data_IF_673404862473
#
_entry.id   IF_673404862473
#
_cell.length_a   1.000
_cell.length_b   1.000
_cell.length_c   1.000
_cell.angle_alpha   90.00
_cell.angle_beta   90.00
_cell.angle_gamma   90.00
#
_symmetry.space_group_name_H-M   'P 1'
#
loop_
_entity.id
_entity.type
_entity.pdbx_description
1 polymer ?
#
# COMPACT_ATOMS: atom_id res chain seq x y z
N UNK A 1 -31.16 -41.14 21.87
CA UNK A 1 -30.55 -40.33 21.51
C UNK A 1 -31.16 -39.12 21.58
N UNK A 2 -30.68 -37.65 21.54
CA UNK A 2 -31.87 -36.76 21.66
C UNK A 2 -31.34 -36.20 19.81
N UNK A 3 -32.97 -36.06 19.77
CA UNK A 3 -32.98 -35.53 18.51
C UNK A 3 -33.47 -33.90 18.20
N UNK A 4 -33.50 -32.93 17.65
CA UNK A 4 -34.11 -31.40 17.20
C UNK A 4 -34.65 -31.76 16.28
N UNK A 5 -35.68 -30.76 15.76
CA UNK A 5 -36.14 -30.52 14.60
C UNK A 5 -35.76 -29.52 13.99
N UNK A 6 -35.84 -29.24 12.74
CA UNK A 6 -34.98 -28.59 11.44
C UNK A 6 -35.25 -26.91 12.49
N UNK A 7 -35.84 -26.31 13.03
CA UNK A 7 -35.81 -25.04 13.59
C UNK A 7 -35.23 -25.36 15.19
N UNK A 8 -35.12 -26.32 15.73
CA UNK A 8 -34.45 -25.94 16.82
C UNK A 8 -33.00 -26.38 16.39
N UNK A 9 -32.79 -27.16 15.31
CA UNK A 9 -31.25 -27.22 14.83
C UNK A 9 -30.38 -25.90 13.89
N UNK A 10 -31.68 -25.27 13.11
CA UNK A 10 -31.34 -24.21 13.00
C UNK A 10 -30.99 -23.19 14.36
N UNK A 11 -31.71 -23.14 15.08
CA UNK A 11 -31.12 -21.88 16.46
C UNK A 11 -30.24 -22.55 16.87
N UNK A 12 -29.42 -24.07 16.80
CA UNK A 12 -28.18 -24.19 17.83
C UNK A 12 -27.16 -24.29 16.59
N UNK A 13 -27.27 -24.35 15.30
CA UNK A 13 -25.86 -24.40 14.64
C UNK A 13 -25.88 -23.20 13.52
N UNK A 14 -27.15 -21.94 14.03
CA UNK A 14 -27.41 -20.86 13.31
C UNK A 14 -27.35 -21.00 11.72
N UNK A 15 -27.51 -22.62 11.14
CA UNK A 15 -27.81 -22.96 9.85
C UNK A 15 -29.38 -22.51 9.57
N UNK A 16 -29.67 -21.78 8.32
CA UNK A 16 -31.00 -21.42 8.26
C UNK A 16 -31.70 -23.02 7.92
N UNK A 17 -33.17 -22.43 8.37
CA UNK A 17 -33.32 -24.01 7.69
C UNK A 17 -33.62 -24.79 6.08
N UNK A 18 -33.69 -23.31 5.19
CA UNK A 18 -33.54 -23.40 4.09
C UNK A 18 -32.05 -24.18 3.58
N UNK A 19 -30.84 -24.01 4.74
CA UNK A 19 -29.69 -24.40 3.75
C UNK A 19 -29.86 -25.82 5.03
N UNK A 20 -30.27 -26.03 5.62
CA UNK A 20 -30.56 -27.77 6.28
C UNK A 20 -31.13 -28.60 4.61
N UNK A 21 -31.99 -27.91 4.15
CA UNK A 21 -32.97 -28.30 3.40
C UNK A 21 -32.21 -28.68 2.42
N UNK A 22 -31.43 -27.60 1.56
CA UNK A 22 -30.32 -27.87 0.69
C UNK A 22 -29.15 -29.05 0.86
N UNK A 23 -28.66 -28.99 2.25
CA UNK A 23 -27.91 -30.03 2.86
C UNK A 23 -27.79 -31.44 2.41
N UNK A 24 -29.76 -31.81 3.32
CA UNK A 24 -30.27 -32.62 2.96
C UNK A 24 -30.75 -33.34 1.53
N UNK A 25 -30.70 -32.48 0.24
CA UNK A 25 -31.08 -32.37 -0.95
C UNK A 25 -29.51 -33.11 -1.53
N UNK A 26 -28.14 -32.42 -1.04
CA UNK A 26 -27.20 -32.70 -2.00
C UNK A 26 -26.54 -33.83 -1.20
N UNK A 27 -27.45 -34.40 0.01
CA UNK A 27 -26.76 -35.45 0.58
C UNK A 27 -25.33 -35.19 1.59
N UNK A 28 -25.40 -33.79 1.65
CA UNK A 28 -24.32 -33.26 2.31
C UNK A 28 -24.13 -33.34 4.39
N UNK A 29 -25.63 -33.52 4.81
CA UNK A 29 -25.72 -33.42 5.83
C UNK A 29 -27.63 -34.06 6.13
N UNK A 30 -27.54 -35.03 6.07
CA UNK A 30 -28.93 -35.93 6.50
C UNK A 30 -29.31 -36.36 7.76
N UNK A 31 -30.90 -35.78 7.92
CA UNK A 31 -31.89 -35.89 8.78
C UNK A 31 -32.12 -37.24 8.58
N UNK A 32 -32.69 -37.42 9.78
CA UNK A 32 -33.56 -38.21 10.20
C UNK A 32 -34.79 -37.63 9.95
N UNK A 33 -35.94 -38.99 9.06
CA UNK A 33 -37.36 -38.62 8.69
C UNK A 33 -38.12 -39.38 9.94
N UNK A 34 -39.07 -38.36 10.51
CA UNK A 34 -39.85 -38.68 11.26
C UNK A 34 -41.06 -39.12 10.58
N UNK A 35 -41.84 -40.46 11.38
CA UNK A 35 -43.31 -40.90 10.73
C UNK A 35 -44.07 -39.72 10.17
N UNK A 36 -44.15 -38.59 10.37
CA UNK A 36 -44.87 -37.57 9.60
C UNK A 36 -44.17 -37.14 8.36
N UNK A 37 -43.11 -37.08 8.13
CA UNK A 37 -42.14 -36.96 6.81
C UNK A 37 -41.37 -35.90 7.36
N UNK A 38 -41.54 -35.03 8.95
CA UNK A 38 -40.44 -33.64 9.36
C UNK A 38 -39.12 -34.68 9.51
N UNK A 39 -37.91 -33.36 9.16
CA UNK A 39 -36.63 -33.61 9.31
C UNK A 39 -36.28 -33.51 11.03
N UNK A 40 -35.39 -34.29 11.56
CA UNK A 40 -34.94 -34.27 13.01
C UNK A 40 -33.20 -34.92 12.67
N UNK A 41 -32.59 -33.60 13.59
CA UNK A 41 -31.34 -33.95 13.60
C UNK A 41 -30.77 -34.40 14.51
N UNK A 42 -29.53 -35.09 14.83
CA UNK A 42 -29.32 -35.16 16.01
C UNK A 42 -28.26 -34.84 16.55
N UNK A 43 -28.41 -34.87 18.22
CA UNK A 43 -26.91 -34.10 18.69
C UNK A 43 -25.34 -34.39 18.07
N UNK A 44 -25.03 -35.03 17.72
CA UNK A 44 -23.98 -35.26 17.03
C UNK A 44 -23.42 -34.67 15.78
N UNK A 45 -24.98 -34.52 15.08
CA UNK A 45 -24.36 -33.95 14.09
C UNK A 45 -24.48 -31.92 13.93
N UNK A 46 -24.42 -31.59 15.23
CA UNK A 46 -23.93 -30.01 15.48
C UNK A 46 -22.52 -30.16 15.46
N UNK A 47 -21.74 -30.78 15.52
CA UNK A 47 -20.03 -30.76 14.75
C UNK A 47 -19.86 -31.14 13.72
N UNK A 48 -20.68 -31.68 13.04
CA UNK A 48 -20.78 -32.24 11.46
C UNK A 48 -20.90 -30.95 10.83
N UNK A 49 -22.14 -30.25 10.92
CA UNK A 49 -23.19 -28.90 10.70
C UNK A 49 -21.64 -27.83 10.97
N UNK A 50 -21.11 -27.68 12.22
CA UNK A 50 -19.95 -26.83 12.42
C UNK A 50 -18.72 -26.74 11.35
N UNK A 51 -18.12 -27.99 11.19
CA UNK A 51 -17.33 -28.65 10.10
C UNK A 51 -17.73 -27.72 8.78
N UNK A 52 -18.81 -28.25 8.30
CA UNK A 52 -19.55 -28.10 6.84
C UNK A 52 -19.53 -26.04 6.53
N UNK A 53 -19.62 -25.85 7.90
CA UNK A 53 -19.69 -24.10 7.87
C UNK A 53 -18.15 -23.53 7.11
N UNK A 54 -17.22 -24.62 8.40
CA UNK A 54 -16.04 -23.89 8.37
C UNK A 54 -15.19 -24.26 7.60
N UNK A 55 -15.54 -25.44 6.49
CA UNK A 55 -14.86 -26.14 5.43
C UNK A 55 -15.23 -25.04 4.26
N UNK A 56 -16.43 -24.49 4.30
CA UNK A 56 -16.93 -24.00 3.31
C UNK A 56 -16.83 -22.07 3.27
N UNK A 57 -16.49 -21.72 4.44
CA UNK A 57 -15.47 -20.32 4.54
C UNK A 57 -14.32 -20.16 4.24
N UNK A 58 -13.50 -21.45 4.22
CA UNK A 58 -12.19 -22.27 3.92
C UNK A 58 -12.30 -22.11 2.21
N UNK A 59 -13.54 -22.15 1.58
CA UNK A 59 -13.56 -21.63 0.38
C UNK A 59 -13.37 -23.22 -0.37
N UNK A 60 -14.11 -24.03 0.47
CA UNK A 60 -13.90 -25.69 -0.48
C UNK A 60 -15.22 -26.03 -1.15
N UNK A 61 -15.36 -26.50 -2.00
CA UNK A 61 -16.84 -26.55 -2.65
C UNK A 61 -17.86 -28.07 -1.56
N UNK A 62 -18.82 -27.72 -2.38
CA UNK A 62 -19.95 -28.50 -1.12
C UNK A 62 -19.53 -30.58 -1.01
N UNK A 63 -18.97 -30.64 -3.02
CA UNK A 63 -18.87 -31.76 -3.21
C UNK A 63 -17.82 -32.20 -2.34
N UNK A 64 -16.54 -31.74 -2.42
CA UNK A 64 -15.58 -32.14 -1.41
C UNK A 64 -15.57 -32.37 -0.04
N UNK A 65 -16.48 -31.25 0.46
CA UNK A 65 -16.91 -31.14 2.14
C UNK A 65 -17.47 -32.55 2.38
N UNK A 66 -17.68 -33.05 1.47
CA UNK A 66 -18.69 -34.38 1.55
C UNK A 66 -18.01 -35.55 1.63
N UNK A 67 -16.79 -35.40 0.91
CA UNK A 67 -15.90 -36.45 0.71
C UNK A 67 -14.73 -36.27 1.92
N UNK A 68 -14.50 -35.15 2.20
CA UNK A 68 -13.46 -35.08 3.44
C UNK A 68 -14.27 -35.48 4.59
N UNK A 69 -15.54 -35.74 5.08
CA UNK A 69 -16.34 -36.00 6.26
C UNK A 69 -16.65 -37.14 6.01
N UNK A 70 -16.81 -37.77 4.85
CA UNK A 70 -17.23 -39.73 4.67
C UNK A 70 -15.82 -40.39 4.66
N UNK A 71 -14.84 -39.92 4.36
CA UNK A 71 -13.08 -40.30 5.01
C UNK A 71 -12.44 -39.59 5.65
N UNK A 72 -13.20 -38.96 6.66
CA UNK A 72 -12.22 -38.34 8.03
C UNK A 72 -11.23 -39.12 8.61
N UNK A 73 -9.72 -38.49 8.44
CA UNK A 73 -9.03 -39.38 9.20
C UNK A 73 -8.42 -40.03 8.05
N UNK A 74 -8.53 -40.09 6.83
CA UNK A 74 -7.32 -40.91 5.79
C UNK A 74 -6.72 -39.95 5.12
N UNK A 75 -5.72 -40.48 4.84
CA UNK A 75 -4.16 -39.50 4.42
C UNK A 75 -4.81 -38.69 2.83
N UNK A 76 -5.58 -39.35 1.99
CA UNK A 76 -6.07 -38.57 1.07
C UNK A 76 -6.80 -37.16 1.70
N UNK A 77 -7.64 -37.48 2.59
CA UNK A 77 -7.96 -36.12 3.11
C UNK A 77 -7.06 -35.38 3.91
N UNK A 78 -6.11 -35.74 4.28
CA UNK A 78 -5.34 -35.14 4.91
C UNK A 78 -4.31 -33.98 3.40
N UNK A 79 -4.15 -34.54 2.38
CA UNK A 79 -3.49 -33.60 1.16
C UNK A 79 -4.58 -32.88 0.41
N UNK A 80 -5.80 -33.27 0.98
CA UNK A 80 -6.73 -32.15 0.14
C UNK A 80 -6.68 -31.20 1.35
N UNK A 81 -7.08 -31.21 2.22
CA UNK A 81 -7.03 -29.99 3.26
C UNK A 81 -5.71 -28.99 3.13
N UNK A 82 -4.44 -29.72 2.97
CA UNK A 82 -3.57 -29.14 2.67
C UNK A 82 -3.37 -28.58 1.32
N UNK A 83 -3.87 -29.00 0.65
CA UNK A 83 -4.24 -28.19 -1.01
C UNK A 83 -5.17 -26.56 -0.53
N UNK A 84 -6.32 -27.20 0.07
CA UNK A 84 -6.54 -25.31 0.65
C UNK A 84 -6.15 -25.11 1.21
N UNK A 85 -5.33 -25.48 2.22
CA UNK A 85 -4.33 -24.34 2.90
C UNK A 85 -3.81 -23.95 2.63
N UNK A 86 -2.66 -24.37 1.82
CA UNK A 86 -1.80 -23.74 0.45
C UNK A 86 -2.59 -22.40 -0.35
N UNK A 87 -3.61 -23.06 -0.84
CA UNK A 87 -4.45 -21.66 -1.64
C UNK A 87 -4.79 -20.60 -0.63
N UNK A 88 -5.67 -20.78 0.80
CA UNK A 88 -5.87 -19.77 1.52
C UNK A 88 -4.84 -18.91 2.05
N UNK A 89 -3.56 -19.25 2.48
CA UNK A 89 -2.40 -18.96 2.54
C UNK A 89 -2.02 -17.59 1.11
N UNK A 90 -1.84 -18.17 0.13
CA UNK A 90 -1.53 -17.15 -0.89
C UNK A 90 -2.79 -16.45 -1.57
N UNK A 91 -3.97 -16.70 -0.74
CA UNK A 91 -5.18 -15.43 -1.08
C UNK A 91 -5.11 -14.99 0.64
N UNK A 92 -4.47 -14.87 1.44
CA UNK A 92 -4.05 -14.04 2.37
C UNK A 92 -2.94 -13.37 2.16
N UNK A 93 -2.28 -13.97 1.90
CA UNK A 93 -0.87 -12.85 1.14
C UNK A 93 -0.97 -12.10 0.12
N UNK A 94 -1.51 -12.24 -0.92
CA UNK A 94 -2.09 -11.42 -1.88
C UNK A 94 -3.25 -10.45 -1.51
N UNK A 95 -4.04 -10.55 -0.65
CA UNK A 95 -5.29 -9.72 0.36
C UNK A 95 -3.90 -8.48 1.42
N UNK A 96 -3.27 -9.04 1.62
CA UNK A 96 -2.81 -8.75 3.22
C UNK A 96 -1.43 -7.71 1.92
N UNK A 97 -1.33 -7.83 0.60
CA UNK A 97 -0.12 -6.82 -0.05
C UNK A 97 -1.19 -5.60 -0.75
N UNK A 98 -2.25 -6.30 -1.46
CA UNK A 98 -3.37 -5.41 -1.72
C UNK A 98 -3.76 -4.28 -0.61
N UNK A 99 -3.84 -4.30 0.41
CA UNK A 99 -4.30 -3.61 1.57
C UNK A 99 -3.57 -2.94 1.96
N UNK A 100 -1.85 -3.17 2.17
CA UNK A 100 -1.11 -2.46 2.28
C UNK A 100 -0.99 -1.27 1.35
N UNK A 101 -1.07 -1.54 -0.11
CA UNK A 101 -0.72 -0.84 -0.85
C UNK A 101 -2.44 0.39 -1.30
N UNK A 102 -3.36 -0.49 -0.49
CA UNK A 102 -4.74 1.17 -0.07
C UNK A 102 -4.08 1.54 0.52
N UNK A 103 -3.53 1.51 2.18
CA UNK A 103 -3.20 2.36 3.16
C UNK A 103 -2.08 3.23 2.34
N UNK A 104 -1.30 2.78 1.60
CA UNK A 104 -0.19 3.70 1.24
C UNK A 104 -0.85 4.57 0.06
N UNK A 105 -1.37 4.64 -0.78
CA UNK A 105 -2.38 5.38 -1.47
C UNK A 105 -3.46 6.53 -0.65
N UNK A 106 -3.68 6.01 0.01
CA UNK A 106 -4.42 6.31 1.03
C UNK A 106 -3.72 7.78 1.51
N UNK A 107 -2.49 7.31 2.24
CA UNK A 107 -1.33 8.33 3.03
C UNK A 107 -0.84 9.10 2.04
N UNK A 108 -0.45 8.97 0.51
CA UNK A 108 -0.16 9.76 -0.40
C UNK A 108 -1.26 10.84 -0.59
N UNK A 109 -2.28 10.30 -0.79
CA UNK A 109 -3.49 10.99 -0.99
C UNK A 109 -4.17 12.32 0.13
N UNK A 110 -3.86 11.60 1.28
CA UNK A 110 -3.88 12.88 2.12
C UNK A 110 -2.59 13.74 1.96
N UNK A 111 -1.22 13.46 2.37
CA UNK A 111 -0.29 14.37 1.95
C UNK A 111 -0.50 15.27 1.27
N UNK A 112 -0.55 14.34 0.13
CA UNK A 112 -1.18 15.75 -1.82
C UNK A 112 -2.01 16.54 -1.31
N UNK A 113 -3.53 16.16 -0.45
CA UNK A 113 -4.61 17.19 0.15
C UNK A 113 -4.06 18.31 1.07
N UNK A 114 -3.19 17.69 2.07
CA UNK A 114 -2.45 18.50 2.70
C UNK A 114 -1.81 19.74 2.25
N UNK A 115 -0.83 19.23 1.44
CA UNK A 115 -0.15 20.25 0.27
C UNK A 115 -0.84 21.39 -0.24
N UNK A 116 -1.76 20.84 -1.01
CA UNK A 116 -3.12 21.74 -1.87
C UNK A 116 -3.54 22.80 -1.10
N UNK A 117 -3.70 22.48 0.38
CA UNK A 117 -4.12 23.53 1.44
C UNK A 117 -3.47 24.33 1.95
N UNK A 118 -2.17 23.97 1.71
CA UNK A 118 -0.80 25.01 2.72
C UNK A 118 -0.11 25.50 1.20
N UNK A 119 -0.76 26.20 0.36
CA UNK A 119 0.21 26.08 -0.58
C UNK A 119 1.00 27.44 -0.66
N UNK A 120 1.90 27.57 -0.78
CA UNK A 120 3.10 29.13 -0.82
C UNK A 120 3.10 29.50 0.52
N UNK A 121 2.63 28.72 1.55
CA UNK A 121 2.84 29.62 2.79
C UNK A 121 4.19 28.39 3.50
N UNK A 122 5.32 29.76 3.55
CA UNK A 122 6.61 29.03 4.40
C UNK A 122 6.18 28.57 5.60
N UNK A 123 6.84 27.26 6.04
CA UNK A 123 6.65 26.57 7.32
C UNK A 123 8.41 25.79 7.85
N UNK A 124 8.70 25.81 9.20
CA UNK A 124 9.76 25.12 9.45
C UNK A 124 9.27 23.46 9.84
N UNK A 125 10.07 22.92 9.27
CA UNK A 125 9.67 21.08 9.30
C UNK A 125 11.15 20.25 10.08
N UNK A 126 11.05 19.86 11.02
CA UNK A 126 12.41 18.71 11.32
C UNK A 126 12.12 17.85 10.53
N UNK A 127 13.68 17.38 10.13
CA UNK A 127 13.82 16.22 9.45
C UNK A 127 14.84 15.17 9.95
N UNK A 128 14.98 14.02 10.14
CA UNK A 128 15.50 13.07 10.42
C UNK A 128 16.47 12.98 9.39
N UNK A 129 17.85 11.65 9.99
CA UNK A 129 18.50 11.53 9.25
C UNK A 129 17.94 10.55 8.50
N UNK A 130 18.00 10.59 6.74
CA UNK A 130 17.68 9.78 6.11
C UNK A 130 19.08 9.30 4.81
N UNK A 131 18.80 8.04 4.88
CA UNK A 131 19.47 7.43 2.89
C UNK A 131 19.01 7.29 2.40
N UNK A 132 19.43 7.76 1.24
CA UNK A 132 18.90 8.03 -0.09
C UNK A 132 20.04 7.40 -1.20
N UNK A 133 19.47 7.42 -2.20
CA UNK A 133 19.85 6.89 -3.41
C UNK A 133 19.86 8.22 -4.05
N UNK A 134 21.17 8.45 -4.52
CA UNK A 134 21.78 9.70 -5.82
C UNK A 134 21.80 9.05 -7.13
N UNK A 135 21.60 9.75 -7.81
CA UNK A 135 22.27 9.90 -10.00
C UNK A 135 22.64 11.57 -10.05
N UNK A 136 23.40 11.55 -10.46
CA UNK A 136 24.12 13.00 -11.36
C UNK A 136 24.47 12.12 -12.55
N UNK A 137 23.87 13.01 -13.70
CA UNK A 137 23.81 12.98 -14.42
C UNK A 137 24.62 14.09 -15.10
N UNK A 138 25.40 14.03 -16.80
CA UNK A 138 25.81 15.51 -17.51
C UNK A 138 24.75 15.96 -18.40
N UNK A 139 23.71 15.60 -17.96
CA UNK A 139 22.12 16.68 -18.77
C UNK A 139 21.06 16.80 -18.00
N UNK A 140 20.59 17.98 -18.12
CA UNK A 140 19.35 18.44 -17.67
C UNK A 140 17.93 18.22 -17.82
N UNK A 141 18.00 17.14 -18.66
CA UNK A 141 16.34 16.61 -19.26
C UNK A 141 16.15 15.45 -18.11
N UNK A 142 14.73 15.63 -17.14
CA UNK A 142 14.45 15.13 -16.40
C UNK A 142 14.18 13.63 -16.76
N UNK A 143 13.51 13.43 -18.21
CA UNK A 143 13.51 11.94 -18.82
C UNK A 143 14.84 11.03 -18.62
N UNK A 144 15.72 11.58 -18.60
CA UNK A 144 17.40 10.98 -18.90
C UNK A 144 17.85 10.19 -16.98
N UNK A 145 16.87 10.67 -16.34
CA UNK A 145 17.16 10.00 -14.62
C UNK A 145 16.08 9.22 -14.94
N UNK A 146 14.64 9.55 -15.24
CA UNK A 146 13.99 8.27 -14.61
C UNK A 146 14.19 7.29 -15.78
N UNK A 147 14.77 7.12 -17.21
CA UNK A 147 15.59 6.27 -18.09
C UNK A 147 16.76 5.27 -17.20
N UNK A 148 17.33 6.18 -16.50
CA UNK A 148 18.57 5.77 -15.55
C UNK A 148 18.19 5.05 -14.63
N UNK A 149 17.00 5.37 -13.68
CA UNK A 149 16.43 4.48 -12.26
C UNK A 149 15.55 3.52 -12.97
N UNK A 150 15.06 3.47 -13.94
CA UNK A 150 14.51 2.33 -14.38
C UNK A 150 15.15 1.42 -15.11
N UNK A 151 16.17 1.39 -16.08
CA UNK A 151 17.21 0.27 -16.32
C UNK A 151 17.49 -0.08 -15.01
N UNK A 152 18.39 0.60 -13.74
CA UNK A 152 18.66 -0.18 -12.75
C UNK A 152 17.36 -0.95 -11.66
N UNK A 153 16.54 -0.15 -11.81
CA UNK A 153 15.32 -1.28 -10.94
C UNK A 153 14.76 -2.04 -11.66
N UNK A 154 14.83 -2.06 -12.95
CA UNK A 154 13.74 -2.92 -14.07
C UNK A 154 12.78 -2.78 -14.06
N UNK A 155 11.77 -1.24 -13.82
CA UNK A 155 10.19 -1.16 -13.43
C UNK A 155 9.97 0.26 -13.93
N UNK A 156 9.15 -0.09 -15.02
CA UNK A 156 8.59 1.16 -15.59
C UNK A 156 8.23 2.23 -14.65
N UNK A 157 7.27 2.02 -13.95
CA UNK A 157 6.41 3.02 -13.08
C UNK A 157 7.41 2.61 -11.62
N UNK A 158 8.48 2.98 -11.28
CA UNK A 158 9.09 3.50 -10.29
C UNK A 158 8.93 4.25 -9.47
N UNK A 159 8.48 5.65 -10.20
CA UNK A 159 7.81 6.82 -9.57
C UNK A 159 6.53 6.93 -9.27
N UNK A 160 5.79 5.93 -9.23
CA UNK A 160 4.50 5.83 -8.82
C UNK A 160 4.76 5.35 -7.58
N UNK A 161 5.60 4.52 -7.10
CA UNK A 161 6.14 3.21 -5.69
C UNK A 161 6.85 4.27 -4.95
N UNK A 162 7.42 5.36 -5.24
CA UNK A 162 8.24 6.31 -4.71
C UNK A 162 8.03 7.89 -4.48
N UNK A 163 8.83 8.47 -3.73
CA UNK A 163 8.92 10.10 -3.40
C UNK A 163 10.85 9.73 -4.14
N UNK A 164 10.84 11.11 -4.86
CA UNK A 164 12.02 11.09 -5.61
C UNK A 164 11.91 12.44 -5.74
N UNK A 165 13.07 13.24 -5.57
CA UNK A 165 13.06 14.60 -5.78
C UNK A 165 14.87 15.12 -6.61
N UNK A 166 15.19 16.26 -6.61
CA UNK A 166 16.09 16.55 -6.60
C UNK A 166 17.17 17.67 -5.92
N UNK A 167 18.79 17.09 -5.76
CA UNK A 167 19.19 18.31 -5.10
C UNK A 167 19.89 19.43 -5.48
N UNK A 168 19.69 20.31 -5.19
CA UNK A 168 20.02 21.59 -6.11
C UNK A 168 21.16 22.13 -5.59
N UNK A 169 22.51 22.71 -6.35
CA UNK A 169 23.51 23.66 -5.93
C UNK A 169 22.46 25.18 -5.65
N UNK A 170 22.87 25.91 -4.54
CA UNK A 170 22.33 26.86 -3.98
C UNK A 170 22.86 28.07 -5.17
N UNK A 171 24.37 28.02 -5.68
CA UNK A 171 24.83 28.98 -6.17
C UNK A 171 24.35 28.93 -8.07
N UNK A 172 23.67 27.88 -8.22
CA UNK A 172 23.15 27.89 -9.59
C UNK A 172 21.41 28.53 -9.83
N UNK A 173 21.04 28.24 -8.31
CA UNK A 173 19.77 29.11 -8.27
C UNK A 173 19.37 30.15 -8.83
N UNK A 174 19.03 30.73 -9.99
CA UNK A 174 18.31 32.30 -10.15
C UNK A 174 17.30 32.38 -10.87
N UNK A 175 16.46 33.12 -11.52
CA UNK A 175 15.55 32.59 -12.02
C UNK A 175 15.19 30.97 -13.09
N UNK A 176 16.34 30.79 -13.21
CA UNK A 176 16.10 29.12 -13.62
C UNK A 176 16.91 28.06 -12.92
N UNK A 177 17.14 27.15 -13.05
CA UNK A 177 18.16 26.21 -12.17
C UNK A 177 17.96 24.66 -12.97
N UNK A 178 19.53 23.94 -13.40
CA UNK A 178 19.89 22.79 -13.73
C UNK A 178 19.49 21.57 -12.50
N UNK A 179 18.82 20.71 -13.01
CA UNK A 179 18.21 19.26 -12.65
C UNK A 179 19.60 18.68 -12.68
N UNK A 180 20.95 18.68 -12.06
CA UNK A 180 21.92 17.63 -12.55
C UNK A 180 21.95 16.28 -11.51
N UNK A 181 21.21 16.27 -9.90
CA UNK A 181 21.55 15.47 -9.08
C UNK A 181 19.55 15.25 -8.67
N UNK A 182 19.00 13.89 -8.90
CA UNK A 182 18.26 13.38 -8.78
C UNK A 182 18.35 12.54 -7.49
N UNK A 183 17.64 12.57 -6.43
CA UNK A 183 17.63 11.38 -5.40
C UNK A 183 16.10 10.96 -5.60
N UNK A 184 16.47 9.23 -4.57
CA UNK A 184 14.90 8.67 -4.64
C UNK A 184 15.31 7.32 -3.39
N UNK A 185 14.21 6.70 -3.12
CA UNK A 185 14.40 5.41 -2.04
C UNK A 185 14.31 4.35 -2.80
N UNK A 186 14.59 3.82 -3.86
CA UNK A 186 14.76 2.75 -4.80
C UNK A 186 15.94 1.54 -4.50
N UNK A 187 15.62 0.74 -4.71
CA UNK A 187 16.58 -0.13 -5.16
C UNK A 187 16.12 -0.28 -6.37
N UNK A 188 18.21 -0.56 -7.01
CA UNK A 188 19.06 -0.63 -6.22
C UNK A 188 20.11 0.98 -5.99
N UNK A 189 19.29 1.63 -6.50
CA UNK A 189 19.62 3.37 -6.31
C UNK A 189 20.38 3.77 -5.20
N UNK A 190 19.91 3.14 -3.91
CA UNK A 190 20.08 3.03 -2.72
C UNK A 190 21.66 2.40 -2.00
N UNK A 191 21.47 1.31 -2.59
CA UNK A 191 22.89 0.39 -2.35
C UNK A 191 23.96 0.86 -3.43
N UNK A 192 24.00 1.17 -4.67
CA UNK A 192 24.76 1.49 -5.79
C UNK A 192 25.04 2.81 -5.43
N UNK A 193 24.24 3.98 -5.02
CA UNK A 193 24.82 5.43 -4.75
C UNK A 193 24.42 6.08 -4.03
N UNK A 194 24.75 5.48 -2.29
CA UNK A 194 24.00 5.94 -1.08
C UNK A 194 24.71 7.03 -1.06
N UNK A 195 23.65 7.71 -0.47
CA UNK A 195 24.23 9.67 0.37
C UNK A 195 22.95 9.76 1.27
N UNK A 196 23.63 10.73 2.11
CA UNK A 196 22.44 10.91 3.27
C UNK A 196 21.74 12.26 3.17
N UNK A 197 20.78 12.60 3.79
CA UNK A 197 19.86 14.13 4.67
C UNK A 197 20.18 13.69 5.66
N UNK A 198 21.01 14.83 5.92
CA UNK A 198 21.27 15.50 7.26
C UNK A 198 20.22 15.65 8.08
N UNK A 199 20.23 15.24 9.13
CA UNK A 199 18.82 15.64 10.20
C UNK A 199 19.29 17.27 10.37
N UNK A 200 18.09 18.06 9.88
CA UNK A 200 18.11 19.51 10.45
C UNK A 200 17.09 19.89 10.36
N UNK A 201 16.52 21.52 10.61
CA UNK A 201 15.17 22.21 10.53
C UNK A 201 15.66 22.51 8.70
N UNK A 202 13.94 22.07 8.38
CA UNK A 202 14.10 22.85 7.17
C UNK A 202 13.18 23.81 6.97
N UNK A 203 13.53 25.22 6.17
CA UNK A 203 12.42 26.03 5.79
C UNK A 203 11.87 25.49 4.25
N UNK A 204 10.51 25.17 4.78
CA UNK A 204 10.00 24.28 4.11
C UNK A 204 8.59 25.46 3.23
N UNK A 205 8.12 24.83 1.69
CA UNK A 205 7.50 25.49 1.28
C UNK A 205 6.73 24.51 -0.12
N UNK A 206 5.20 23.93 0.15
CA UNK A 206 4.50 23.64 -0.92
C UNK A 206 4.56 24.64 -2.01
N UNK A 207 4.69 24.32 -3.39
CA UNK A 207 4.20 25.17 -4.35
C UNK A 207 3.72 24.47 -5.82
N UNK A 208 3.04 25.49 -6.51
CA UNK A 208 2.43 24.97 -7.76
C UNK A 208 3.67 24.92 -8.61
N UNK A 209 3.38 24.11 -9.86
CA UNK A 209 4.18 24.03 -10.84
C UNK A 209 5.19 22.64 -10.74
N UNK A 210 5.87 22.55 -11.50
CA UNK A 210 7.11 21.25 -12.15
C UNK A 210 7.90 21.03 -11.21
N UNK A 211 9.12 20.63 -11.40
CA UNK A 211 10.82 20.21 -10.42
C UNK A 211 11.34 21.16 -11.52
N UNK A 212 11.20 21.40 -12.60
CA UNK A 212 12.04 22.19 -13.70
C UNK A 212 11.83 23.85 -13.16
N UNK A 213 12.86 25.03 -12.88
CA UNK A 213 12.73 25.72 -12.74
C UNK A 213 11.43 26.50 -12.48
N UNK A 214 11.11 25.91 -11.41
CA UNK A 214 9.47 26.71 -10.72
C UNK A 214 10.20 27.96 -9.73
N UNK A 215 9.48 29.03 -10.13
CA UNK A 215 10.26 30.14 -9.54
C UNK A 215 10.29 30.45 -7.75
N UNK A 216 9.17 29.75 -7.61
CA UNK A 216 8.94 30.08 -5.93
C UNK A 216 10.54 28.89 -5.10
N UNK A 217 10.92 28.55 -6.14
CA UNK A 217 12.75 27.98 -5.16
C UNK A 217 13.20 28.70 -5.05
N UNK A 218 13.50 30.17 -5.86
CA UNK A 218 14.64 31.34 -5.81
C UNK A 218 13.72 32.26 -4.95
N UNK A 219 12.53 32.32 -4.83
CA UNK A 219 11.31 33.10 -3.77
C UNK A 219 12.01 32.59 -2.43
N UNK A 220 11.45 31.31 -2.08
CA UNK A 220 12.17 31.03 -0.80
C UNK A 220 13.57 30.73 -0.53
N UNK A 221 14.46 30.90 -1.24
CA UNK A 221 15.66 30.77 -0.69
C UNK A 221 15.94 32.28 -0.75
N UNK A 222 15.72 33.42 -0.98
CA UNK A 222 15.61 34.84 -0.69
C UNK A 222 14.69 35.02 0.50
N UNK A 223 13.65 34.48 0.66
CA UNK A 223 13.15 34.78 1.55
C UNK A 223 13.63 33.94 3.15
N UNK A 224 14.38 32.74 3.09
CA UNK A 224 15.22 32.18 3.86
C UNK A 224 16.56 32.75 4.46
N UNK A 225 17.05 33.83 3.05
CA UNK A 225 18.01 34.75 4.03
C UNK A 225 17.81 35.98 4.06
N UNK A 226 16.59 36.40 3.68
CA UNK A 226 15.98 37.95 4.40
C UNK A 226 15.29 37.26 6.09
N UNK A 227 15.20 36.42 6.12
CA UNK A 227 14.43 36.16 7.72
C UNK A 227 16.01 35.47 8.42
N UNK A 228 17.29 36.12 7.84
CA UNK A 228 18.74 35.91 8.44
C UNK A 228 19.05 34.54 8.64
N UNK A 229 18.84 33.76 7.88
CA UNK A 229 19.34 32.32 7.71
C UNK A 229 20.32 31.92 6.94
N UNK A 230 21.86 31.67 7.09
CA UNK A 230 22.81 31.31 6.03
C UNK A 230 22.30 30.75 4.82
N UNK A 231 23.11 30.92 3.56
CA UNK A 231 22.55 30.14 2.85
C UNK A 231 23.11 28.79 2.52
N UNK A 232 22.25 27.86 2.10
CA UNK A 232 22.94 26.59 2.06
C UNK A 232 23.74 26.11 0.65
N UNK A 233 24.75 25.29 1.07
CA UNK A 233 24.91 24.87 -0.34
C UNK A 233 24.11 23.98 -1.35
N UNK A 234 23.14 23.42 -0.60
CA UNK A 234 22.39 22.37 -1.32
C UNK A 234 20.78 22.75 -0.79
N UNK A 235 19.87 22.71 -2.01
CA UNK A 235 18.61 22.86 -0.96
C UNK A 235 18.33 21.54 -1.82
N UNK A 236 16.97 20.89 -1.18
CA UNK A 236 16.08 19.62 -1.97
C UNK A 236 15.15 20.11 -2.41
N UNK A 237 14.57 19.89 -3.33
CA UNK A 237 13.16 19.84 -4.04
C UNK A 237 12.67 18.75 -4.56
N UNK A 238 10.99 18.10 -4.11
CA UNK A 238 10.34 16.82 -3.89
C UNK A 238 9.22 16.99 -4.61
N UNK A 239 9.26 15.61 -5.61
CA UNK A 239 7.61 16.02 -6.16
C UNK A 239 6.68 15.45 -4.72
N UNK A 240 5.39 16.13 -5.26
CA UNK A 240 4.43 15.72 -3.82
C UNK A 240 3.22 15.29 -4.89
N UNK A 241 3.02 16.06 -6.29
CA UNK A 241 2.35 15.32 -7.66
C UNK A 241 2.32 15.04 -8.65
N UNK A 242 1.97 14.48 -9.03
CA UNK A 242 2.62 14.55 -10.77
C UNK A 242 1.19 13.94 -11.40
N UNK A 243 1.72 13.55 -13.12
CA UNK A 243 0.83 12.96 -13.97
C UNK A 243 -0.66 12.24 -13.79
N UNK A 244 -0.45 11.49 -12.57
CA UNK A 244 -1.85 10.53 -12.11
C UNK A 244 -3.02 11.20 -11.85
N UNK A 245 -2.34 12.24 -10.84
CA UNK A 245 -3.35 13.67 -10.40
C UNK A 245 -3.72 14.78 -10.95
N UNK A 246 -2.43 15.45 -11.40
CA UNK A 246 -2.89 16.34 -12.25
C UNK A 246 -2.08 16.64 -13.77
N UNK A 247 -2.99 17.08 -15.00
CA UNK A 247 -2.61 16.51 -16.20
C UNK A 247 -1.75 17.66 -17.04
N UNK A 248 -1.93 19.09 -16.05
CA UNK A 248 -0.69 19.92 -16.77
C UNK A 248 0.43 20.11 -15.80
N UNK A 249 1.74 20.33 -16.15
CA UNK A 249 3.03 20.47 -15.59
C UNK A 249 2.76 21.66 -14.39
N UNK A 250 2.17 22.58 -14.78
CA UNK A 250 1.61 24.16 -14.04
C UNK A 250 0.84 23.93 -12.64
N UNK A 251 0.20 22.30 -13.28
CA UNK A 251 -0.83 21.92 -12.01
C UNK A 251 -0.13 21.47 -10.86
N UNK A 252 1.27 20.60 -11.16
CA UNK A 252 2.00 19.60 -10.47
C UNK A 252 2.36 20.57 -9.19
N UNK A 253 2.57 19.67 -8.04
CA UNK A 253 3.02 20.53 -6.66
C UNK A 253 4.50 19.87 -6.03
N UNK A 254 5.39 20.66 -5.79
CA UNK A 254 6.53 20.15 -5.61
C UNK A 254 6.47 20.65 -3.88
N UNK A 255 7.72 19.90 -3.63
CA UNK A 255 8.21 20.27 -1.84
C UNK A 255 9.44 21.41 -1.94
N UNK A 256 9.47 22.58 -1.33
CA UNK A 256 10.87 22.81 -1.72
C UNK A 256 11.46 23.40 0.06
N UNK A 257 12.52 22.88 0.37
CA UNK A 257 13.27 22.41 1.19
C UNK A 257 14.71 22.81 1.41
N UNK A 258 14.68 23.59 2.52
CA UNK A 258 15.94 24.91 2.26
C UNK A 258 16.62 24.19 3.57
N UNK A 259 17.88 23.63 3.98
CA UNK A 259 18.07 23.63 4.74
C UNK A 259 18.53 24.57 5.98
N UNK A 260 18.36 24.41 7.37
CA UNK A 260 18.57 25.95 7.89
C UNK A 260 20.09 26.10 8.89
N UNK A 261 20.51 24.57 8.88
CA UNK A 261 21.68 24.62 9.27
C UNK A 261 21.69 24.64 10.96
N UNK A 262 21.97 23.42 11.52
CA UNK A 262 21.93 22.70 12.94
C UNK A 262 22.73 24.01 13.36
N UNK A 263 22.19 24.89 14.24
CA UNK A 263 22.52 25.41 15.81
C UNK A 263 23.45 24.48 16.40
N UNK A 264 24.92 24.42 15.91
CA UNK A 264 26.00 23.50 17.05
C UNK A 264 25.41 24.54 18.37
#
# INVERSE_FOLDING_TARGET
MKYYSIKEFEKVTNISAYNLRFFDKIGLLQPKREANGYRSYALSQIAEAQMILILQQAGVPNKEIKTILDQYACEQTIDKLDDYQRRLASLIEQMTASHQYLLNQIDDLNYIQQAKKNLDEPFIESLPEKQIGVIELQTEDILDFFDTVRNLCKQDSWYLSSHYGFILDSADIQQCYPLKKMYCYIEPVLSLFPEKIQADNYMCMYSRGSLENNRKVKWLLDYAQQQGHLRPDNILIENVSGPVIDKEKSEFIIKIMIPLGLKK
#
